data_IF_138834308901
#
_entry.id   IF_138834308901
#
_cell.length_a   1.000
_cell.length_b   1.000
_cell.length_c   1.000
_cell.angle_alpha   90.00
_cell.angle_beta   90.00
_cell.angle_gamma   90.00
#
_symmetry.space_group_name_H-M   'P 1'
#
loop_
_entity.id
_entity.type
_entity.pdbx_description
1 polymer ?
#
# COMPACT_ATOMS: atom_id res chain seq x y z
N UNK A 1 27.08 -0.88 -40.31
CA UNK A 1 28.10 -2.20 -39.65
C UNK A 1 26.90 -3.10 -38.10
N UNK A 2 27.12 -4.40 -39.00
CA UNK A 2 26.24 -4.72 -37.85
C UNK A 2 27.62 -5.13 -36.68
N UNK A 3 26.89 -4.75 -35.42
CA UNK A 3 28.27 -5.26 -34.11
C UNK A 3 28.24 -6.47 -33.87
N UNK A 4 29.03 -7.03 -33.52
CA UNK A 4 28.97 -8.81 -33.51
C UNK A 4 27.90 -8.65 -32.42
N UNK A 5 27.05 -10.01 -33.04
CA UNK A 5 25.75 -10.35 -32.05
C UNK A 5 26.24 -10.62 -30.72
N UNK A 6 27.57 -11.08 -30.11
CA UNK A 6 28.13 -11.27 -28.82
C UNK A 6 27.77 -9.88 -28.06
N UNK A 7 28.19 -8.91 -28.56
CA UNK A 7 28.12 -7.50 -27.64
C UNK A 7 27.27 -7.19 -27.49
N UNK A 8 26.08 -7.04 -28.63
CA UNK A 8 24.56 -6.84 -28.40
C UNK A 8 24.22 -8.10 -27.10
N UNK A 9 24.33 -8.77 -27.18
CA UNK A 9 23.80 -9.90 -26.12
C UNK A 9 24.66 -9.38 -24.86
N UNK A 10 25.85 -9.41 -24.45
CA UNK A 10 26.58 -8.58 -23.06
C UNK A 10 25.88 -7.38 -22.71
N UNK A 11 25.49 -6.27 -23.81
CA UNK A 11 24.77 -5.25 -23.38
C UNK A 11 23.30 -5.35 -23.13
N UNK A 12 22.72 -6.30 -23.56
CA UNK A 12 21.40 -6.76 -23.00
C UNK A 12 21.71 -7.19 -21.76
N UNK A 13 22.35 -8.45 -21.47
CA UNK A 13 22.71 -9.49 -20.24
C UNK A 13 22.79 -8.31 -18.92
N UNK A 14 23.80 -7.25 -19.43
CA UNK A 14 24.01 -5.45 -18.69
C UNK A 14 23.32 -4.90 -18.23
N UNK A 15 22.18 -4.60 -19.25
CA UNK A 15 21.13 -4.07 -18.79
C UNK A 15 20.27 -4.73 -17.83
N UNK A 16 19.67 -5.84 -18.14
CA UNK A 16 19.02 -6.68 -17.60
C UNK A 16 19.07 -6.64 -15.81
N UNK A 17 19.91 -6.33 -15.35
CA UNK A 17 20.19 -6.25 -13.80
C UNK A 17 20.27 -5.15 -13.00
N UNK A 18 19.75 -3.81 -13.90
CA UNK A 18 19.70 -2.39 -13.04
C UNK A 18 17.98 -2.68 -12.97
N UNK A 19 17.45 -3.23 -14.31
CA UNK A 19 15.88 -3.41 -14.00
C UNK A 19 15.73 -4.28 -13.41
N UNK A 20 15.69 -5.60 -13.26
CA UNK A 20 15.52 -6.71 -12.19
C UNK A 20 15.96 -5.65 -10.59
N UNK A 21 16.76 -5.32 -10.63
CA UNK A 21 17.15 -4.56 -9.05
C UNK A 21 16.04 -3.34 -8.68
N UNK A 22 15.73 -2.56 -9.70
CA UNK A 22 14.46 -1.66 -9.46
C UNK A 22 13.05 -2.49 -9.14
N UNK A 23 12.54 -3.61 -10.10
CA UNK A 23 11.73 -4.43 -9.61
C UNK A 23 11.92 -4.78 -8.37
N UNK A 24 12.74 -5.21 -8.30
CA UNK A 24 12.72 -5.94 -6.59
C UNK A 24 13.00 -4.72 -5.71
N UNK A 25 13.29 -3.93 -5.42
CA UNK A 25 12.76 -2.62 -4.88
C UNK A 25 11.30 -2.34 -4.80
N UNK A 26 10.78 -2.41 -5.53
CA UNK A 26 9.74 -1.80 -6.21
C UNK A 26 8.39 -2.82 -5.72
N UNK A 27 8.99 -4.24 -5.77
CA UNK A 27 7.69 -5.48 -4.97
C UNK A 27 8.55 -4.92 -3.41
N UNK A 28 9.03 -4.78 -2.56
CA UNK A 28 9.38 -4.56 -1.71
C UNK A 28 8.20 -3.67 -1.15
N UNK A 29 8.14 -2.55 -1.94
CA UNK A 29 7.32 -1.53 -1.38
C UNK A 29 6.06 -1.42 -2.02
N UNK A 30 5.17 -2.18 -2.66
CA UNK A 30 3.95 -2.54 -3.21
C UNK A 30 3.62 -4.02 -3.18
N UNK A 31 2.70 -3.66 -2.81
CA UNK A 31 2.12 -5.54 -2.76
C UNK A 31 2.12 -5.67 -4.33
N UNK A 32 2.91 -7.34 -4.79
CA UNK A 32 2.52 -7.77 -6.01
C UNK A 32 1.27 -7.60 -6.91
N UNK A 33 1.03 -6.67 -7.36
CA UNK A 33 0.07 -6.27 -8.59
C UNK A 33 0.21 -7.64 -9.49
N UNK A 34 -0.76 -8.85 -10.03
CA UNK A 34 -0.97 -9.65 -11.00
C UNK A 34 -0.77 -8.93 -12.56
N UNK A 35 0.93 -8.15 -12.72
CA UNK A 35 1.06 -8.34 -14.16
C UNK A 35 1.27 -8.90 -14.65
N UNK A 36 1.15 -9.62 -16.05
CA UNK A 36 1.33 -10.51 -16.63
C UNK A 36 2.85 -10.28 -16.84
N UNK A 37 3.00 -11.70 -16.75
CA UNK A 37 5.01 -11.43 -16.68
C UNK A 37 5.78 -11.08 -18.01
N UNK A 38 4.55 -11.11 -19.36
CA UNK A 38 5.45 -10.04 -20.41
C UNK A 38 5.69 -8.75 -19.99
N UNK A 39 4.45 -8.69 -19.09
CA UNK A 39 4.67 -7.01 -19.12
C UNK A 39 5.67 -6.55 -17.97
N UNK A 40 5.74 -7.19 -17.40
CA UNK A 40 6.85 -7.11 -16.07
C UNK A 40 8.10 -7.48 -16.99
N UNK A 41 8.32 -8.46 -17.64
CA UNK A 41 9.91 -8.55 -18.68
C UNK A 41 10.12 -7.32 -19.24
N UNK A 42 8.99 -6.63 -19.86
CA UNK A 42 8.90 -5.26 -20.64
C UNK A 42 9.29 -4.54 -20.13
N UNK A 43 9.24 -3.85 -18.83
CA UNK A 43 9.40 -3.49 -17.82
C UNK A 43 10.16 -3.53 -17.13
N UNK A 44 11.06 -4.49 -17.21
CA UNK A 44 12.63 -4.97 -16.67
C UNK A 44 13.50 -4.03 -17.81
N UNK A 45 13.01 -4.45 -19.09
CA UNK A 45 13.98 -4.28 -20.32
C UNK A 45 13.69 -2.57 -20.40
N UNK A 46 12.68 -2.01 -20.32
CA UNK A 46 12.22 -0.57 -20.80
C UNK A 46 13.15 0.15 -19.71
N UNK A 47 12.90 -0.12 -18.47
CA UNK A 47 13.77 0.53 -17.21
C UNK A 47 15.70 0.33 -16.73
N UNK A 48 15.77 -1.35 -17.48
CA UNK A 48 17.59 -1.11 -17.89
C UNK A 48 18.16 -0.45 -19.24
N UNK A 49 17.01 -0.67 -20.34
CA UNK A 49 17.87 0.16 -21.15
C UNK A 49 18.01 1.37 -21.47
N UNK A 50 17.01 2.18 -20.45
CA UNK A 50 16.97 3.69 -19.98
C UNK A 50 18.13 4.06 -18.89
N UNK A 51 18.04 3.42 -18.21
CA UNK A 51 18.84 3.62 -17.28
C UNK A 51 20.53 3.10 -17.49
N UNK A 52 20.89 2.51 -18.36
CA UNK A 52 21.79 2.00 -19.07
C UNK A 52 22.16 2.51 -20.33
N UNK A 53 21.68 3.17 -20.91
CA UNK A 53 21.63 4.17 -21.84
C UNK A 53 21.81 5.28 -21.68
N UNK A 54 21.43 6.49 -20.47
CA UNK A 54 21.97 7.51 -19.52
C UNK A 54 23.15 6.89 -19.12
N UNK A 55 23.13 6.21 -18.73
CA UNK A 55 24.66 5.73 -17.84
C UNK A 55 25.94 5.98 -19.24
N UNK A 56 25.20 5.08 -20.20
CA UNK A 56 26.58 5.67 -21.29
C UNK A 56 26.25 6.79 -22.45
N UNK A 57 25.55 7.79 -21.88
CA UNK A 57 25.51 9.03 -22.24
C UNK A 57 26.24 9.39 -21.56
N UNK A 58 26.35 9.42 -20.11
CA UNK A 58 26.64 10.27 -19.34
C UNK A 58 28.52 9.80 -19.72
N UNK A 59 28.60 8.76 -20.13
CA UNK A 59 30.10 8.25 -19.63
C UNK A 59 30.83 8.80 -21.43
N UNK A 60 30.09 8.54 -22.09
CA UNK A 60 30.40 9.25 -23.41
C UNK A 60 30.73 11.26 -23.75
N UNK A 61 29.91 11.46 -22.04
CA UNK A 61 29.91 12.82 -22.00
C UNK A 61 31.47 13.11 -21.33
N UNK A 62 31.51 12.61 -20.68
CA UNK A 62 32.85 12.86 -19.70
C UNK A 62 34.14 12.92 -20.58
N UNK A 63 35.53 14.14 -20.06
CA UNK A 63 36.52 14.06 -21.24
C UNK A 63 37.23 12.64 -20.99
N UNK A 64 37.73 12.77 -22.47
CA UNK A 64 38.32 11.14 -22.77
C UNK A 64 39.50 10.66 -21.90
N UNK A 65 40.12 11.52 -20.98
CA UNK A 65 41.39 11.19 -20.17
C UNK A 65 41.43 10.22 -19.66
N UNK A 66 40.28 10.09 -18.51
CA UNK A 66 40.15 8.83 -18.02
C UNK A 66 39.48 7.71 -18.48
N UNK A 67 38.46 7.77 -19.42
CA UNK A 67 37.62 6.99 -19.82
C UNK A 67 37.53 6.11 -20.99
N UNK A 68 36.85 5.54 -21.80
CA UNK A 68 37.20 4.62 -23.34
C UNK A 68 36.25 6.10 -24.04
N UNK A 69 37.29 5.90 -24.79
CA UNK A 69 37.11 6.97 -26.28
C UNK A 69 36.44 6.54 -27.33
N UNK A 70 35.09 7.08 -27.27
CA UNK A 70 34.20 5.97 -28.64
C UNK A 70 34.59 6.01 -29.79
N UNK A 71 35.02 7.20 -30.02
CA UNK A 71 35.76 7.55 -31.12
C UNK A 71 37.01 6.78 -32.24
N UNK A 72 37.55 6.70 -31.05
CA UNK A 72 38.95 5.91 -31.52
C UNK A 72 38.70 3.92 -31.15
N UNK A 73 37.79 3.85 -30.34
CA UNK A 73 37.16 2.56 -30.31
C UNK A 73 36.18 1.84 -31.89
N UNK A 74 35.74 2.95 -32.28
CA UNK A 74 34.88 2.94 -33.76
C UNK A 74 35.99 2.72 -34.48
N UNK A 75 37.31 3.42 -34.55
CA UNK A 75 37.96 3.78 -35.69
C UNK A 75 38.74 2.44 -35.70
N UNK A 76 39.45 1.95 -34.58
CA UNK A 76 40.34 0.65 -34.39
C UNK A 76 40.12 -0.39 -33.81
N UNK A 77 38.53 -0.48 -33.22
CA UNK A 77 38.16 -1.73 -33.35
C UNK A 77 38.99 -2.55 -31.92
N UNK A 78 39.18 -3.87 -32.86
CA UNK A 78 39.30 -4.88 -31.62
C UNK A 78 41.09 -4.35 -31.16
N UNK A 79 41.86 -3.93 -32.10
CA UNK A 79 42.93 -3.19 -31.66
C UNK A 79 43.31 -2.27 -30.75
N UNK A 80 42.26 -1.34 -30.31
CA UNK A 80 42.04 -0.55 -29.66
C UNK A 80 41.96 -1.34 -28.21
N UNK A 81 40.69 -2.34 -28.26
CA UNK A 81 40.40 -2.70 -26.94
C UNK A 81 41.64 -3.68 -26.55
N UNK A 82 41.99 -4.45 -27.58
CA UNK A 82 43.75 -5.03 -26.76
C UNK A 82 44.83 -3.83 -26.00
N UNK A 83 44.69 -3.06 -26.89
CA UNK A 83 45.58 -1.92 -26.28
C UNK A 83 45.58 -1.04 -25.50
N UNK A 84 44.41 -1.29 -24.57
CA UNK A 84 43.43 -0.77 -23.49
C UNK A 84 42.81 -1.07 -22.80
N UNK A 85 42.54 -2.48 -22.58
CA UNK A 85 42.35 -3.78 -21.59
C UNK A 85 41.69 -2.94 -20.23
N UNK A 86 42.57 -2.16 -19.59
CA UNK A 86 42.26 -1.29 -18.48
C UNK A 86 41.28 -0.41 -18.57
N UNK A 87 41.39 0.46 -19.50
CA UNK A 87 40.40 1.60 -19.47
C UNK A 87 39.35 1.01 -20.10
N UNK A 88 38.91 0.42 -20.86
CA UNK A 88 37.65 -0.29 -21.42
C UNK A 88 37.00 -0.86 -19.87
N UNK A 89 37.81 -1.93 -19.07
CA UNK A 89 37.32 -2.65 -17.71
C UNK A 89 36.48 -1.58 -16.67
N UNK A 90 37.54 -0.46 -16.58
CA UNK A 90 37.43 0.64 -15.83
C UNK A 90 35.88 1.43 -16.66
N UNK A 91 35.86 1.97 -17.86
CA UNK A 91 34.59 2.16 -18.66
C UNK A 91 33.24 1.70 -17.95
N UNK A 92 33.14 0.34 -18.92
CA UNK A 92 32.41 -0.86 -18.43
C UNK A 92 31.87 -0.75 -16.82
N UNK A 93 32.92 -0.78 -15.77
CA UNK A 93 32.35 -0.83 -14.53
C UNK A 93 31.74 0.39 -14.24
N UNK A 94 32.44 1.36 -14.51
CA UNK A 94 31.71 2.85 -14.19
C UNK A 94 30.82 2.99 -14.59
N UNK A 95 30.59 2.45 -16.09
CA UNK A 95 28.81 2.55 -16.65
C UNK A 95 28.11 1.56 -15.91
N UNK A 96 28.35 0.42 -15.01
CA UNK A 96 27.76 -0.21 -14.69
C UNK A 96 27.16 0.23 -13.34
N UNK A 97 27.95 0.76 -12.92
CA UNK A 97 27.60 1.70 -11.24
C UNK A 97 27.07 2.71 -11.44
N UNK A 98 26.70 3.20 -12.54
CA UNK A 98 26.21 4.55 -12.66
C UNK A 98 24.82 4.35 -13.02
N UNK A 99 24.75 3.29 -14.24
CA UNK A 99 23.07 2.59 -13.96
C UNK A 99 22.51 1.75 -12.80
N UNK A 100 22.80 1.22 -11.78
CA UNK A 100 22.57 0.89 -10.63
C UNK A 100 22.45 1.83 -10.08
N UNK A 101 23.07 3.09 -9.69
CA UNK A 101 22.83 4.54 -9.34
C UNK A 101 21.45 5.06 -9.53
N UNK A 102 21.18 5.20 -10.85
CA UNK A 102 20.13 5.44 -11.50
C UNK A 102 19.16 5.08 -11.36
N UNK A 103 19.19 3.54 -11.18
CA UNK A 103 17.80 2.87 -11.13
C UNK A 103 17.46 2.86 -9.23
N UNK A 104 18.80 3.27 -8.40
CA UNK A 104 18.42 3.64 -7.25
C UNK A 104 17.89 4.93 -7.21
N UNK A 105 17.98 6.12 -7.65
CA UNK A 105 17.93 7.04 -7.50
C UNK A 105 16.35 7.56 -7.89
N UNK A 106 15.94 6.78 -9.41
CA UNK A 106 14.69 6.50 -9.48
C UNK A 106 13.62 6.04 -8.89
N UNK A 107 13.88 4.63 -7.96
CA UNK A 107 13.28 3.90 -7.08
C UNK A 107 12.75 5.47 -5.80
N UNK A 108 14.16 5.85 -5.04
CA UNK A 108 14.33 6.89 -4.17
C UNK A 108 13.01 7.93 -4.68
N UNK A 109 13.44 8.58 -5.76
CA UNK A 109 12.39 9.83 -6.13
C UNK A 109 11.60 9.62 -6.06
N UNK A 110 10.88 8.41 -7.04
CA UNK A 110 9.21 7.63 -6.76
C UNK A 110 8.99 7.52 -5.44
N UNK A 111 9.62 6.99 -4.79
CA UNK A 111 9.31 7.07 -3.26
C UNK A 111 8.90 8.22 -2.24
N UNK A 112 9.50 9.82 -2.95
CA UNK A 112 9.13 10.77 -1.93
C UNK A 112 8.25 11.55 -3.10
N UNK A 113 7.97 11.33 -4.18
CA UNK A 113 6.25 12.10 -4.85
C UNK A 113 5.38 11.52 -4.49
N UNK A 114 5.00 10.02 -3.74
CA UNK A 114 3.70 9.91 -3.37
C UNK A 114 2.99 10.69 -2.52
N UNK A 115 1.71 11.46 -3.32
CA UNK A 115 0.74 12.19 -2.13
C UNK A 115 0.49 11.16 -1.12
N UNK A 116 0.30 11.66 0.03
CA UNK A 116 -0.63 10.72 1.11
C UNK A 116 -1.98 10.87 1.15
N UNK A 117 -2.51 10.80 -0.33
CA UNK A 117 -3.81 11.20 -0.22
C UNK A 117 -4.60 10.56 -1.59
N UNK A 118 -5.40 9.29 -1.65
CA UNK A 118 -6.28 8.76 -2.25
C UNK A 118 -5.49 8.12 -3.74
N UNK A 119 -5.26 6.91 -4.18
CA UNK A 119 -4.18 6.15 -4.76
C UNK A 119 -5.25 5.30 -5.43
N UNK A 120 -5.98 5.72 -6.58
CA UNK A 120 -6.58 5.65 -7.19
C UNK A 120 -6.89 4.06 -8.02
N UNK A 121 -5.07 3.57 -8.18
CA UNK A 121 -4.62 2.28 -8.53
C UNK A 121 -4.12 1.09 -7.86
N UNK A 122 -4.84 1.41 -6.44
CA UNK A 122 -4.37 0.28 -5.45
C UNK A 122 -5.31 -0.16 -4.93
N UNK A 123 -5.77 -1.37 -4.55
CA UNK A 123 -6.75 -2.28 -3.98
C UNK A 123 -7.37 -1.27 -2.76
N UNK A 124 -8.44 -1.37 -2.31
CA UNK A 124 -8.72 -0.50 -1.79
C UNK A 124 -8.56 -1.05 0.15
N UNK A 125 -8.38 -1.74 -0.06
CA UNK A 125 -8.07 -2.61 1.31
C UNK A 125 -6.53 -2.45 1.47
N UNK A 126 -5.87 -2.39 0.22
CA UNK A 126 -4.32 -2.31 0.47
C UNK A 126 -4.28 -0.15 1.10
N UNK A 127 -4.39 0.29 0.56
CA UNK A 127 -4.71 1.61 0.68
C UNK A 127 -5.27 2.13 2.11
N UNK A 128 -6.42 1.34 2.91
CA UNK A 128 -7.13 1.20 3.93
C UNK A 128 -6.65 0.66 5.03
N UNK A 129 -5.71 -0.82 4.42
CA UNK A 129 -4.93 -1.14 5.86
C UNK A 129 -2.99 -0.50 5.95
N UNK A 130 -2.63 -0.06 4.78
CA UNK A 130 -1.38 0.78 5.20
C UNK A 130 -1.40 2.32 5.15
N UNK A 131 -3.01 2.91 5.88
CA UNK A 131 -2.80 4.43 6.61
C UNK A 131 -2.85 4.01 8.16
N UNK A 132 -2.36 2.80 8.68
CA UNK A 132 -2.11 3.71 10.06
C UNK A 132 -0.47 4.25 10.07
N UNK A 133 -0.54 4.61 11.12
CA UNK A 133 0.54 5.79 11.55
C UNK A 133 1.77 4.34 12.08
N UNK A 134 2.85 4.13 12.17
CA UNK A 134 3.87 3.34 11.87
C UNK A 134 4.09 3.15 13.35
N UNK A 135 3.37 3.58 14.63
CA UNK A 135 3.27 3.09 15.67
C UNK A 135 2.64 2.47 16.23
N UNK A 136 1.10 2.50 15.90
CA UNK A 136 -0.14 1.42 15.60
C UNK A 136 -0.76 0.63 14.34
N UNK A 137 -0.82 -0.12 14.43
CA UNK A 137 -1.47 -1.05 14.61
C UNK A 137 -3.13 -1.32 13.59
N UNK A 138 -3.48 -1.60 12.69
CA UNK A 138 -4.80 -1.81 12.03
C UNK A 138 -5.70 -3.23 13.01
N UNK A 139 -6.44 -2.44 13.69
CA UNK A 139 -7.80 -3.36 14.53
C UNK A 139 -8.79 -3.15 13.84
N UNK A 140 -8.87 -4.45 13.63
CA UNK A 140 -10.07 -4.92 12.65
C UNK A 140 -11.27 -5.26 13.59
N UNK A 141 -12.83 -4.73 13.50
CA UNK A 141 -13.83 -5.42 13.55
C UNK A 141 -14.28 -6.00 12.41
N UNK A 142 -14.85 -6.96 12.67
CA UNK A 142 -15.25 -8.25 11.06
C UNK A 142 -16.18 -8.42 11.16
N UNK A 143 -17.86 -7.96 10.73
CA UNK A 143 -18.87 -8.22 10.94
C UNK A 143 -18.86 -9.96 9.78
N UNK A 144 -19.13 -10.72 10.07
CA UNK A 144 -19.68 -11.97 9.81
C UNK A 144 -20.85 -12.13 8.82
N UNK A 145 -20.90 -13.09 7.88
CA UNK A 145 -22.43 -13.14 6.97
C UNK A 145 -23.06 -13.77 8.22
N UNK A 146 -23.03 -14.34 9.48
CA UNK A 146 -23.75 -14.92 10.46
C UNK A 146 -24.04 -14.04 11.64
N UNK A 147 -24.23 -12.39 10.85
CA UNK A 147 -24.35 -11.94 12.48
C UNK A 147 -22.88 -11.75 13.07
N UNK A 148 -21.86 -12.50 13.34
CA UNK A 148 -21.26 -12.40 14.13
C UNK A 148 -19.55 -11.60 14.20
N UNK A 149 -19.34 -11.38 15.23
CA UNK A 149 -17.98 -9.70 15.10
C UNK A 149 -16.90 -10.25 15.70
N UNK A 150 -15.81 -10.14 14.52
CA UNK A 150 -14.45 -10.98 15.14
C UNK A 150 -13.81 -9.85 14.67
N UNK A 151 -12.97 -9.70 16.13
CA UNK A 151 -12.03 -8.55 16.56
C UNK A 151 -10.07 -9.11 16.61
N UNK A 152 -9.53 -8.48 16.00
CA UNK A 152 -8.26 -8.78 16.40
C UNK A 152 -7.32 -7.90 15.31
N UNK A 153 -6.25 -7.74 15.40
CA UNK A 153 -4.49 -7.17 14.80
C UNK A 153 -4.57 -7.91 13.41
N UNK A 154 -4.95 -7.12 12.77
CA UNK A 154 -4.11 -7.67 11.19
C UNK A 154 -3.11 -7.86 11.23
N UNK A 155 -2.97 -9.08 10.47
CA UNK A 155 -1.41 -9.70 10.76
C UNK A 155 -1.61 -9.72 8.89
N UNK A 156 -1.90 -10.50 7.74
CA UNK A 156 -2.31 -10.65 6.53
C UNK A 156 -3.39 -10.24 6.54
N UNK A 157 -3.57 -10.50 4.89
CA UNK A 157 -4.75 -10.31 3.81
C UNK A 157 -4.10 -10.29 2.46
N UNK A 158 -5.28 -11.26 1.67
CA UNK A 158 -5.16 -11.64 0.40
C UNK A 158 -5.53 -10.36 -0.49
N UNK A 159 -4.29 -9.40 -0.96
CA UNK A 159 -4.96 -8.58 -1.79
C UNK A 159 -6.09 -8.64 -3.38
N UNK A 160 -5.16 -9.79 -3.70
CA UNK A 160 -5.28 -10.38 -4.94
C UNK A 160 -6.75 -11.11 -5.75
N UNK A 161 -7.65 -11.28 -4.33
CA UNK A 161 -8.88 -11.98 -4.13
C UNK A 161 -9.99 -10.91 -4.25
N UNK A 162 -10.03 -10.16 -4.89
CA UNK A 162 -11.32 -8.82 -4.95
C UNK A 162 -12.58 -9.54 -5.82
N UNK A 163 -13.88 -9.58 -4.96
CA UNK A 163 -14.33 -8.37 -4.03
C UNK A 163 -13.58 -9.25 -2.34
N UNK A 164 -13.37 -10.47 -2.43
CA UNK A 164 -13.49 -10.60 -1.09
C UNK A 164 -12.50 -11.24 -0.54
N UNK A 165 -11.49 -10.71 0.02
CA UNK A 165 -9.85 -10.81 0.13
C UNK A 165 -10.24 -11.66 1.82
N UNK A 166 -9.33 -12.86 1.65
CA UNK A 166 -9.04 -12.99 3.04
C UNK A 166 -8.28 -12.32 3.84
N UNK A 167 -8.87 -12.38 5.25
CA UNK A 167 -8.09 -11.79 6.21
C UNK A 167 -7.59 -12.83 7.53
N UNK A 168 -6.45 -12.54 7.62
CA UNK A 168 -5.75 -13.22 9.29
C UNK A 168 -5.75 -11.81 10.07
N UNK A 169 -6.46 -12.27 11.29
CA UNK A 169 -6.55 -12.04 12.33
C UNK A 169 -4.94 -12.02 13.31
N UNK A 170 -4.39 -11.78 14.50
CA UNK A 170 -3.61 -12.23 14.89
C UNK A 170 -3.57 -11.51 16.58
N UNK A 171 -3.54 -12.59 17.47
CA UNK A 171 -3.17 -11.57 18.88
C UNK A 171 -4.55 -12.02 19.54
N UNK A 172 -5.10 -11.22 20.56
CA UNK A 172 -6.20 -11.27 21.51
C UNK A 172 -7.28 -11.46 20.24
N UNK A 173 -8.04 -12.40 19.98
CA UNK A 173 -8.93 -12.58 19.33
C UNK A 173 -10.36 -12.54 20.32
N UNK A 174 -11.70 -11.52 19.57
CA UNK A 174 -12.64 -11.57 20.29
C UNK A 174 -13.88 -11.75 19.58
N UNK A 175 -14.95 -12.70 20.07
CA UNK A 175 -15.98 -12.94 19.13
C UNK A 175 -17.06 -12.36 20.09
N UNK A 176 -18.06 -11.58 19.29
CA UNK A 176 -19.23 -11.51 19.73
C UNK A 176 -20.22 -12.23 19.10
N UNK A 177 -21.16 -12.76 19.81
CA UNK A 177 -22.08 -13.28 19.20
C UNK A 177 -23.47 -12.41 18.25
N UNK A 178 -23.74 -12.71 17.30
CA UNK A 178 -24.89 -11.94 16.81
C UNK A 178 -26.02 -11.52 17.60
N UNK A 179 -26.31 -11.93 18.58
CA UNK A 179 -27.29 -11.32 19.36
C UNK A 179 -26.99 -10.64 20.31
N UNK A 180 -25.75 -9.78 20.06
CA UNK A 180 -25.23 -8.43 21.03
C UNK A 180 -25.09 -8.90 21.87
N UNK A 181 -24.97 -10.26 22.87
CA UNK A 181 -24.27 -10.07 24.10
C UNK A 181 -23.45 -9.22 24.58
N UNK A 182 -23.29 -8.83 25.90
CA UNK A 182 -22.54 -8.37 26.25
C UNK A 182 -21.34 -8.54 26.34
N UNK A 183 -20.98 -10.16 26.27
CA UNK A 183 -19.57 -10.90 26.65
C UNK A 183 -19.17 -11.37 25.21
N UNK A 184 -18.17 -10.40 25.08
CA UNK A 184 -17.28 -10.55 23.72
C UNK A 184 -16.51 -12.00 24.43
N UNK A 185 -16.85 -13.14 23.56
CA UNK A 185 -16.00 -14.34 24.66
C UNK A 185 -14.20 -13.96 23.40
N UNK A 186 -13.42 -13.99 24.61
CA UNK A 186 -11.95 -14.32 24.39
C UNK A 186 -11.92 -16.11 23.55
N UNK A 187 -11.35 -15.75 22.36
CA UNK A 187 -11.26 -17.21 21.91
C UNK A 187 -9.66 -17.25 21.82
N UNK A 188 -8.94 -18.52 22.80
CA UNK A 188 -7.78 -18.67 22.81
C UNK A 188 -7.07 -19.21 21.51
N UNK A 189 -7.19 -18.63 20.26
CA UNK A 189 -6.17 -19.06 19.32
C UNK A 189 -5.21 -17.65 18.73
N UNK A 190 -4.41 -18.11 18.54
CA UNK A 190 -2.92 -17.47 18.40
C UNK A 190 -3.67 -16.57 16.46
N UNK A 191 -3.58 -16.94 15.49
CA UNK A 191 -4.32 -16.55 14.78
C UNK A 191 -5.19 -16.90 13.92
N UNK A 192 -6.01 -16.42 13.20
CA UNK A 192 -7.82 -16.66 12.80
C UNK A 192 -7.65 -15.89 11.31
N UNK A 193 -8.41 -16.80 10.59
CA UNK A 193 -8.30 -16.92 9.28
C UNK A 193 -9.96 -16.40 8.90
N UNK A 194 -10.48 -15.42 8.53
CA UNK A 194 -11.80 -14.91 8.11
C UNK A 194 -11.94 -15.10 6.43
N UNK A 195 -12.33 -15.93 5.96
CA UNK A 195 -12.98 -16.62 4.64
C UNK A 195 -13.70 -14.82 4.31
N UNK A 196 -13.03 -14.42 2.79
CA UNK A 196 -13.49 -13.48 2.58
C UNK A 196 -14.94 -13.58 2.03
N UNK A 197 -15.49 -14.69 2.29
CA UNK A 197 -17.08 -15.08 1.48
C UNK A 197 -17.93 -15.05 2.49
N UNK A 198 -17.13 -15.11 3.67
CA UNK A 198 -18.42 -14.69 4.58
C UNK A 198 -18.32 -13.11 5.87
N UNK A 199 -17.51 -12.11 4.65
CA UNK A 199 -17.42 -10.77 5.18
C UNK A 199 -18.46 -10.08 4.57
N UNK A 200 -19.05 -9.64 5.61
CA UNK A 200 -19.80 -8.39 5.53
C UNK A 200 -19.74 -7.10 5.31
N UNK A 201 -18.93 -7.29 6.22
CA UNK A 201 -18.21 -5.27 6.76
C UNK A 201 -17.14 -5.47 7.55
N UNK A 202 -16.11 -4.41 7.05
CA UNK A 202 -14.88 -4.70 8.00
C UNK A 202 -14.66 -3.35 8.58
N UNK A 203 -14.65 -2.57 9.63
CA UNK A 203 -14.08 -1.47 9.95
C UNK A 203 -12.51 -1.62 10.71
N UNK A 204 -11.81 -0.35 10.33
CA UNK A 204 -10.51 -0.66 10.91
C UNK A 204 -10.35 0.83 11.63
N UNK A 205 -9.84 0.21 13.01
CA UNK A 205 -9.35 1.02 14.05
C UNK A 205 -7.44 1.11 14.03
N UNK A 206 -7.22 2.00 14.14
CA UNK A 206 -5.66 2.55 14.34
C UNK A 206 -5.67 2.29 16.11
N UNK A 207 -4.72 1.93 16.48
CA UNK A 207 -4.71 1.17 17.73
C UNK A 207 -3.22 1.01 18.31
N UNK A 208 -2.49 1.62 19.42
CA UNK A 208 -1.20 0.99 19.62
C UNK A 208 -0.55 -0.52 19.80
N UNK A 209 -0.26 -1.15 18.79
CA UNK A 209 -0.24 -2.66 18.44
C UNK A 209 0.66 -2.84 20.09
N UNK A 210 -0.30 -3.73 20.49
CA UNK A 210 1.01 -4.05 22.29
C UNK A 210 2.12 -4.93 21.36
N UNK A 211 3.33 -4.06 22.22
CA UNK A 211 4.26 -4.00 21.72
C UNK A 211 4.77 -4.96 22.35
N UNK A 212 4.98 -6.57 21.84
CA UNK A 212 5.24 -7.47 22.41
C UNK A 212 4.43 -8.03 23.59
N UNK A 213 3.52 -9.28 23.45
CA UNK A 213 2.84 -9.82 24.68
C UNK A 213 4.20 -10.54 25.58
N UNK A 214 5.55 -10.41 25.41
CA UNK A 214 6.07 -10.86 26.34
C UNK A 214 6.62 -9.62 27.39
N UNK A 215 6.12 -8.53 26.96
CA UNK A 215 6.76 -7.21 27.48
C UNK A 215 5.86 -6.41 28.68
N UNK A 216 4.69 -6.47 28.36
CA UNK A 216 3.89 -5.05 28.88
C UNK A 216 2.20 -5.76 29.04
N UNK A 217 1.75 -6.43 30.19
CA UNK A 217 0.52 -6.38 30.50
C UNK A 217 -0.46 -5.08 31.11
N UNK A 218 -0.48 -4.15 29.79
CA UNK A 218 -1.47 -2.81 29.87
C UNK A 218 -3.00 -3.54 30.22
N UNK A 219 -3.62 -2.83 31.35
CA UNK A 219 -5.12 -2.99 31.33
C UNK A 219 -6.12 -2.79 30.86
N UNK A 220 -6.38 -3.69 29.54
CA UNK A 220 -7.58 -3.97 28.83
C UNK A 220 -8.90 -3.64 29.13
N UNK A 221 -9.25 -3.43 30.08
CA UNK A 221 -10.80 -2.51 30.65
C UNK A 221 -10.39 -1.50 30.05
N UNK A 222 -9.92 -0.57 30.43
CA UNK A 222 -9.76 0.98 29.66
C UNK A 222 -9.66 1.07 28.32
N UNK A 223 -9.10 0.24 27.91
CA UNK A 223 -8.86 0.50 25.89
C UNK A 223 -10.43 0.33 25.47
N UNK A 224 -10.76 -0.81 26.04
CA UNK A 224 -12.29 -1.40 25.49
C UNK A 224 -13.29 -0.31 25.81
N UNK A 225 -13.59 0.03 27.18
CA UNK A 225 -14.63 1.53 27.29
C UNK A 225 -13.92 2.72 25.66
N UNK A 226 -13.12 3.03 26.01
CA UNK A 226 -12.71 3.71 24.93
C UNK A 226 -13.09 3.37 23.36
N UNK A 227 -12.91 2.33 23.32
CA UNK A 227 -13.31 2.07 21.78
C UNK A 227 -14.98 1.77 21.56
N UNK A 228 -15.32 1.43 22.35
CA UNK A 228 -17.14 0.93 22.29
C UNK A 228 -17.69 1.98 22.55
N UNK A 229 -17.29 3.40 23.79
CA UNK A 229 -17.72 4.35 23.62
C UNK A 229 -18.18 5.33 22.18
N UNK A 230 -16.50 5.32 22.00
CA UNK A 230 -16.86 5.67 20.08
C UNK A 230 -17.28 5.26 18.88
N UNK A 231 -18.03 3.50 19.17
CA UNK A 231 -18.51 3.37 17.93
C UNK A 231 -20.20 3.59 18.21
N UNK A 232 -20.43 3.21 19.42
CA UNK A 232 -21.97 3.40 20.09
C UNK A 232 -22.31 4.95 19.36
N UNK A 233 -21.59 5.75 19.89
CA UNK A 233 -22.10 7.52 20.02
C UNK A 233 -22.01 7.42 18.11
N UNK A 234 -21.61 7.02 17.63
CA UNK A 234 -21.70 7.08 15.94
C UNK A 234 -22.95 6.84 15.60
N UNK A 235 -23.71 5.32 15.47
CA UNK A 235 -24.61 4.83 15.03
C UNK A 235 -25.77 5.33 15.79
N UNK A 236 -26.09 5.79 16.60
CA UNK A 236 -27.35 6.61 17.23
C UNK A 236 -27.36 8.10 16.22
N UNK A 237 -25.95 8.38 15.67
CA UNK A 237 -26.38 9.94 15.14
C UNK A 237 -26.76 9.68 13.74
N UNK A 238 -26.87 9.22 13.07
CA UNK A 238 -26.92 8.44 11.77
C UNK A 238 -28.57 8.48 11.89
N UNK A 239 -28.51 7.46 12.66
CA UNK A 239 -30.40 6.51 12.91
C UNK A 239 -31.36 8.03 13.09
N UNK A 240 -30.75 8.97 13.88
CA UNK A 240 -31.91 10.10 13.61
C UNK A 240 -32.63 11.04 12.75
N UNK A 241 -31.19 11.06 11.60
CA UNK A 241 -31.95 11.72 10.26
C UNK A 241 -32.69 11.38 9.29
N UNK A 242 -32.63 9.56 9.70
CA UNK A 242 -33.53 9.31 8.42
C UNK A 242 -34.87 9.28 8.14
N UNK A 243 -35.72 10.71 8.72
CA UNK A 243 -36.37 11.20 8.52
C UNK A 243 -37.71 10.80 7.65
N UNK A 244 -38.50 10.17 7.21
CA UNK A 244 -39.34 10.09 5.96
C UNK A 244 -39.57 10.85 5.21
N UNK A 245 -39.57 11.13 3.97
CA UNK A 245 -40.26 11.88 2.81
C UNK A 245 -41.81 11.88 2.99
N UNK A 246 -42.22 12.78 3.05
CA UNK A 246 -44.22 13.31 2.50
C UNK A 246 -43.77 13.08 0.98
N UNK A 247 -44.99 11.95 1.01
CA UNK A 247 -45.97 12.06 0.05
C UNK A 247 -47.19 12.58 0.08
N UNK A 248 -47.58 13.73 -0.57
CA UNK A 248 -48.57 14.15 -0.78
C UNK A 248 -48.89 15.31 -1.18
N UNK A 249 -48.87 15.77 -2.96
CA UNK A 249 -49.94 16.63 -3.53
C UNK A 249 -51.22 17.54 -2.46
N UNK A 250 -51.65 18.09 -2.75
CA UNK A 250 -52.96 19.50 -3.06
C UNK A 250 -53.18 20.28 -2.62
N UNK A 251 -53.60 21.05 -3.66
CA UNK A 251 -53.82 23.03 -3.03
C UNK A 251 -54.66 22.84 -1.86
N UNK A 252 -55.11 24.07 -1.35
CA UNK A 252 -55.66 24.79 -1.31
C UNK A 252 -55.16 26.23 -0.39
N UNK A 253 -55.66 27.72 -0.62
CA UNK A 253 -55.63 28.56 -0.02
C UNK A 253 -55.74 28.33 1.43
N UNK A 254 -55.50 29.73 2.45
CA UNK A 254 -56.05 30.66 3.11
C UNK A 254 -55.59 30.78 4.30
N UNK A 255 -54.95 31.94 4.95
CA UNK A 255 -55.36 32.72 5.57
C UNK A 255 -54.40 32.01 7.14
N UNK A 256 -53.97 32.73 8.15
CA UNK A 256 -53.91 33.28 9.28
C UNK A 256 -54.10 32.23 10.39
N UNK A 257 -52.81 32.04 11.22
CA UNK A 257 -52.76 31.74 12.93
C UNK A 257 -51.80 31.71 13.49
N UNK A 258 -51.64 33.13 13.79
CA UNK A 258 -50.68 33.48 15.33
C UNK A 258 -51.14 31.63 15.70
N UNK A 259 -49.37 31.22 17.15
CA UNK A 259 -49.84 31.12 18.14
C UNK A 259 -48.03 30.44 18.50
N UNK A 260 -48.02 30.98 19.39
CA UNK A 260 -46.88 30.52 20.72
C UNK A 260 -45.88 29.65 20.67
N UNK A 261 -44.87 30.36 21.16
CA UNK A 261 -43.37 29.91 21.42
C UNK A 261 -43.53 29.22 22.66
N UNK A 262 -43.37 27.69 23.21
CA UNK A 262 -43.08 27.31 24.17
C UNK A 262 -41.71 26.91 24.52
N UNK A 263 -41.43 27.22 25.70
CA UNK A 263 -40.17 27.02 26.25
C UNK A 263 -39.59 26.08 27.16
N UNK A 264 -38.45 24.84 26.46
CA UNK A 264 -38.61 23.75 26.82
C UNK A 264 -37.53 23.90 27.77
N UNK A 265 -37.91 23.77 29.22
CA UNK A 265 -36.35 24.27 29.92
C UNK A 265 -36.18 22.57 30.12
N UNK A 266 -35.01 22.80 30.61
CA UNK A 266 -34.01 21.24 30.69
C UNK A 266 -33.50 21.15 31.80
N UNK A 267 -34.31 19.71 32.16
CA UNK A 267 -34.02 18.87 33.56
C UNK A 267 -32.91 18.19 33.05
N UNK A 268 -31.56 18.19 33.93
CA UNK A 268 -30.46 16.71 33.99
C UNK A 268 -30.99 16.45 35.66
N UNK A 269 -31.12 15.18 35.47
CA UNK A 269 -30.55 14.27 36.93
C UNK A 269 -29.05 14.28 36.95
N UNK A 270 -28.36 14.13 38.20
CA UNK A 270 -27.08 13.89 38.50
C UNK A 270 -27.11 11.84 38.07
#
# INVERSE_FOLDING_TARGET
>A
MAFPASITIVCVLLSLVPGWLYLRRLERIRPASKVTGLNELLQVLAVGLSTTGLAVLIVILLPPDWLLDPVALVKGGKAYVLSHLRRVALSITATFLLAIGAAYFLSWVRSIGRPKGFNTLGSPWVDAFNASPKDQGPWLIVEMTDGRFVEGWLRAYDPDKEPKSDIVLQGRIHMTPPDGGERSLLVKVNRYIVVGDQIVSVQIFDADMPSDPAKKRMSWGKFREEIWGKVWCRGEAESAEGGMPAASGTESNGLDGTLESEDCSRERPN
#
